data_IF_823172949835
#
_entry.id   IF_823172949835
#
_cell.length_a   1.000
_cell.length_b   1.000
_cell.length_c   1.000
_cell.angle_alpha   90.00
_cell.angle_beta   90.00
_cell.angle_gamma   90.00
#
_symmetry.space_group_name_H-M   'P 1'
#
loop_
_entity.id
_entity.type
_entity.pdbx_description
1 polymer ?
#
# COMPACT_ATOMS: atom_id res chain seq x y z
N UNK A 1 -4.20 -13.65 -3.72
CA UNK A 1 -2.81 -14.20 -4.00
C UNK A 1 -2.03 -13.36 -3.24
N UNK A 2 -0.94 -13.92 -3.18
CA UNK A 2 0.67 -12.75 -2.50
C UNK A 2 1.73 -13.38 -3.78
N UNK A 3 2.51 -12.15 -4.41
CA UNK A 3 3.03 -12.04 -5.15
C UNK A 3 3.73 -10.63 -4.55
N UNK A 4 5.33 -10.68 -4.33
CA UNK A 4 6.33 -9.39 -3.88
C UNK A 4 6.65 -8.99 -4.90
N UNK A 5 6.51 -7.61 -5.21
CA UNK A 5 6.81 -6.93 -6.22
C UNK A 5 7.27 -5.46 -5.94
N UNK A 6 8.08 -4.72 -6.41
CA UNK A 6 8.44 -3.74 -7.00
C UNK A 6 7.89 -2.29 -7.18
N UNK A 7 8.36 -0.83 -6.86
CA UNK A 7 8.29 0.34 -8.05
C UNK A 7 8.17 -0.51 -9.23
N UNK A 8 7.17 0.77 -9.85
CA UNK A 8 6.82 -0.03 -11.52
C UNK A 8 5.78 -1.42 -11.45
N UNK A 9 6.59 -1.95 -11.31
CA UNK A 9 5.81 -3.19 -11.13
C UNK A 9 4.32 -3.59 -10.80
N UNK A 10 4.35 -2.97 -9.98
CA UNK A 10 2.61 -2.79 -8.88
C UNK A 10 2.18 -2.13 -9.83
N UNK A 11 2.54 -0.94 -10.43
CA UNK A 11 1.75 -0.08 -11.56
C UNK A 11 0.71 -0.63 -12.78
N UNK A 12 2.32 -1.52 -12.97
CA UNK A 12 1.83 -2.17 -14.51
C UNK A 12 1.06 -3.74 -14.29
N UNK A 13 1.26 -4.41 -13.25
CA UNK A 13 0.20 -5.18 -12.53
C UNK A 13 -1.08 -4.97 -12.51
N UNK A 14 -1.49 -3.87 -11.63
CA UNK A 14 -2.98 -3.11 -11.14
C UNK A 14 -3.69 -2.49 -12.62
N UNK A 15 -2.86 -1.99 -13.87
CA UNK A 15 -3.42 -1.50 -14.85
C UNK A 15 -3.69 -2.78 -15.94
N UNK A 16 -2.85 -3.77 -15.33
CA UNK A 16 -3.58 -5.11 -16.48
C UNK A 16 -4.79 -5.87 -15.70
N UNK A 17 -4.78 -5.71 -14.50
CA UNK A 17 -5.82 -6.72 -14.07
C UNK A 17 -6.97 -5.84 -13.76
N UNK A 18 -7.20 -4.34 -13.96
CA UNK A 18 -7.99 -3.84 -14.03
C UNK A 18 -8.49 -3.73 -15.85
N UNK A 19 -7.37 -3.81 -16.57
CA UNK A 19 -8.18 -4.29 -18.27
C UNK A 19 -8.74 -6.25 -18.32
N UNK A 20 -8.11 -6.50 -17.26
CA UNK A 20 -8.64 -7.76 -17.19
C UNK A 20 -10.50 -8.13 -16.94
N UNK A 21 -10.25 -6.85 -16.11
CA UNK A 21 -11.81 -7.03 -15.44
C UNK A 21 -12.71 -5.98 -16.68
N UNK A 22 -11.90 -5.17 -17.19
CA UNK A 22 -13.06 -4.43 -18.27
C UNK A 22 -13.31 -5.58 -19.42
N UNK A 23 -11.97 -6.39 -19.77
CA UNK A 23 -12.50 -6.82 -21.03
C UNK A 23 -13.41 -8.38 -20.87
N UNK A 24 -13.66 -8.60 -19.16
CA UNK A 24 -14.61 -10.03 -18.69
C UNK A 24 -13.49 -11.37 -18.96
N UNK A 25 -12.48 -11.10 -19.01
CA UNK A 25 -11.38 -11.89 -18.45
C UNK A 25 -11.39 -12.46 -16.89
N UNK A 26 -11.59 -11.52 -16.49
CA UNK A 26 -11.91 -11.75 -14.89
C UNK A 26 -13.61 -11.60 -14.89
N UNK A 27 -14.32 -12.11 -14.00
CA UNK A 27 -15.71 -12.34 -14.28
C UNK A 27 -16.12 -11.09 -13.19
N UNK A 28 -15.24 -10.92 -12.23
CA UNK A 28 -15.54 -9.35 -11.31
C UNK A 28 -14.48 -8.57 -10.93
N UNK A 29 -14.44 -7.69 -10.50
CA UNK A 29 -13.77 -6.50 -9.97
C UNK A 29 -13.12 -6.92 -9.26
N UNK A 30 -11.88 -7.04 -8.61
CA UNK A 30 -10.72 -7.22 -7.91
C UNK A 30 -10.01 -6.15 -6.90
N UNK A 31 -9.51 -6.31 -5.85
CA UNK A 31 -9.06 -5.71 -4.84
C UNK A 31 -7.22 -5.57 -4.78
N UNK A 32 -6.19 -5.04 -4.76
CA UNK A 32 -5.74 -4.63 -4.68
C UNK A 32 -4.71 -4.01 -3.22
N UNK A 33 -4.28 -4.74 -2.44
CA UNK A 33 -3.88 -4.56 -1.76
C UNK A 33 -2.22 -4.66 -1.05
N UNK A 34 -1.97 -4.75 0.20
CA UNK A 34 -0.86 -5.01 0.81
C UNK A 34 -1.32 -5.16 2.30
N UNK A 35 0.32 -5.51 2.43
CA UNK A 35 0.14 -5.94 4.48
C UNK A 35 0.59 -4.38 4.64
N UNK A 36 0.53 -3.85 5.76
CA UNK A 36 0.89 -2.40 6.44
C UNK A 36 2.34 -2.81 6.67
N UNK A 37 2.84 -4.15 7.15
CA UNK A 37 4.71 -4.27 6.72
C UNK A 37 4.67 -4.03 4.80
N UNK A 38 5.55 -2.74 4.64
CA UNK A 38 6.42 -2.50 3.23
C UNK A 38 6.89 -1.31 3.61
N UNK A 39 7.53 -1.31 2.24
CA UNK A 39 8.92 -0.08 2.27
C UNK A 39 8.94 0.94 2.82
N UNK A 40 7.46 1.50 2.38
CA UNK A 40 7.45 2.78 2.91
C UNK A 40 6.23 2.95 3.65
N UNK A 41 5.73 2.32 4.35
CA UNK A 41 4.41 2.06 5.36
C UNK A 41 4.67 1.97 6.72
N UNK A 42 5.94 1.53 7.19
CA UNK A 42 6.17 0.90 8.83
C UNK A 42 7.14 1.81 9.42
N UNK A 43 7.08 2.66 10.26
CA UNK A 43 7.69 3.06 11.77
C UNK A 43 7.69 1.98 12.67
N UNK A 44 8.93 0.78 12.87
CA UNK A 44 8.80 0.09 14.00
C UNK A 44 10.13 -0.04 14.24
N UNK A 45 10.74 0.06 15.41
CA UNK A 45 12.71 0.46 15.44
C UNK A 45 12.99 -1.19 15.63
N UNK A 46 11.53 -2.31 16.33
CA UNK A 46 11.76 -3.46 16.78
C UNK A 46 12.07 -4.55 16.01
N UNK A 47 12.03 -3.94 14.54
CA UNK A 47 11.43 -5.05 13.33
C UNK A 47 11.80 -4.12 12.03
N UNK A 48 10.63 -3.56 11.34
CA UNK A 48 10.72 -3.12 10.30
C UNK A 48 12.21 -1.92 9.80
N UNK A 49 12.42 -1.10 10.95
CA UNK A 49 13.22 -0.23 10.76
C UNK A 49 13.87 0.08 11.58
N UNK A 50 14.49 -1.09 12.02
CA UNK A 50 15.38 -1.67 13.57
C UNK A 50 16.84 -1.41 12.58
N UNK A 51 17.85 -0.74 12.88
CA UNK A 51 19.38 -0.62 12.72
C UNK A 51 18.95 0.00 11.38
N UNK A 52 17.91 1.03 10.95
CA UNK A 52 18.13 2.17 9.97
C UNK A 52 19.71 2.46 9.72
N UNK A 53 20.63 2.46 8.95
CA UNK A 53 22.11 3.22 8.60
C UNK A 53 22.16 4.66 9.37
N UNK A 54 21.02 5.44 9.22
CA UNK A 54 21.26 6.55 9.74
C UNK A 54 20.83 7.07 11.01
N UNK A 55 20.64 5.80 11.85
CA UNK A 55 19.74 6.15 13.15
C UNK A 55 18.26 6.36 13.06
N UNK A 56 17.44 6.62 11.76
CA UNK A 56 16.25 6.99 11.56
C UNK A 56 15.16 6.22 11.94
N UNK A 57 15.37 5.12 12.93
CA UNK A 57 14.66 3.92 13.35
C UNK A 57 13.16 4.47 14.02
N UNK A 58 12.95 5.39 14.91
CA UNK A 58 11.82 5.50 14.75
C UNK A 58 10.98 6.94 14.56
N UNK A 59 11.37 7.43 13.26
CA UNK A 59 10.94 8.19 12.83
C UNK A 59 9.58 7.76 12.23
N UNK A 60 8.43 8.59 12.88
CA UNK A 60 7.15 7.76 12.32
C UNK A 60 6.50 8.73 11.34
N UNK A 61 6.91 9.81 10.86
CA UNK A 61 6.60 10.74 9.44
C UNK A 61 5.71 10.18 8.45
N UNK A 62 7.42 9.12 8.08
CA UNK A 62 6.99 8.35 6.91
C UNK A 62 5.97 7.81 6.90
N UNK A 63 5.03 6.92 7.62
CA UNK A 63 3.78 6.11 7.71
C UNK A 63 2.89 6.70 7.46
N UNK A 64 2.52 7.96 8.46
CA UNK A 64 1.71 8.62 8.39
C UNK A 64 1.60 9.87 6.62
N UNK A 65 2.82 9.92 6.50
CA UNK A 65 2.74 10.36 4.71
C UNK A 65 2.52 9.40 3.75
N UNK A 66 2.73 8.29 3.94
CA UNK A 66 1.91 7.16 3.16
C UNK A 66 1.03 7.20 3.10
N UNK A 67 0.24 7.78 4.45
CA UNK A 67 -1.33 7.54 4.65
C UNK A 67 -2.17 8.52 3.54
N UNK A 68 -1.72 9.43 3.74
CA UNK A 68 -1.91 10.90 3.16
C UNK A 68 -1.44 11.18 1.79
N UNK A 69 -0.40 10.61 1.16
CA UNK A 69 0.00 10.40 -0.39
C UNK A 69 -1.36 9.54 -0.77
N UNK A 70 -1.42 8.12 0.12
CA UNK A 70 -2.24 7.44 -1.14
C UNK A 70 -3.72 7.57 -1.01
N UNK A 71 -4.34 8.25 0.18
CA UNK A 71 -5.36 9.14 0.28
C UNK A 71 -5.63 10.24 -0.76
N UNK A 72 -4.45 10.95 -1.11
CA UNK A 72 -4.56 12.32 -2.16
C UNK A 72 -4.48 11.43 -3.74
N UNK A 73 -3.67 10.06 -3.82
CA UNK A 73 -3.55 9.90 -4.69
C UNK A 73 -4.86 8.29 -5.35
N UNK A 74 -5.97 8.86 -4.81
CA UNK A 74 -7.07 7.94 -4.63
C UNK A 74 -6.99 6.45 -4.38
N UNK A 75 -6.21 5.94 -3.35
CA UNK A 75 -6.31 4.59 -3.20
C UNK A 75 -8.01 4.41 -2.63
N UNK A 76 -8.67 3.20 -2.39
CA UNK A 76 -10.46 3.35 -2.30
C UNK A 76 -10.05 3.15 -0.61
N UNK A 77 -9.59 2.68 -0.39
CA UNK A 77 -9.38 2.99 1.47
C UNK A 77 -8.09 3.11 1.92
N UNK A 78 -7.52 3.76 3.06
CA UNK A 78 -6.62 3.91 3.46
C UNK A 78 -6.75 4.12 4.98
N UNK A 79 -6.01 3.23 5.83
CA UNK A 79 -5.84 3.33 7.16
C UNK A 79 -4.79 3.40 7.60
N UNK A 80 -4.61 4.04 9.45
CA UNK A 80 -3.93 4.82 10.33
C UNK A 80 -3.58 3.79 10.98
N UNK A 81 -2.72 3.16 11.70
CA UNK A 81 -2.84 2.16 13.01
C UNK A 81 -2.20 2.51 13.59
N UNK A 82 -1.50 2.05 14.82
CA UNK A 82 -0.99 2.04 15.83
C UNK A 82 -0.39 0.62 16.53
N UNK A 83 1.07 -0.10 16.77
CA UNK A 83 1.35 -0.74 17.52
C UNK A 83 0.70 -2.40 17.02
N UNK A 84 0.31 -2.33 15.68
CA UNK A 84 0.51 -3.95 14.80
C UNK A 84 1.78 -4.57 14.94
N UNK A 85 1.13 -6.20 15.53
CA UNK A 85 3.04 -6.62 14.74
C UNK A 85 3.72 -6.77 16.20
N UNK A 86 3.96 -6.01 16.59
CA UNK A 86 4.92 -5.42 18.08
C UNK A 86 4.41 -5.03 19.68
N UNK A 87 2.42 -4.40 19.53
CA UNK A 87 2.13 -3.99 20.31
C UNK A 87 2.48 -2.83 20.86
N UNK A 88 1.06 -2.25 22.07
CA UNK A 88 1.03 -0.75 22.24
C UNK A 88 2.59 0.06 22.02
N UNK A 89 2.66 1.34 21.56
CA UNK A 89 4.03 2.53 21.78
C UNK A 89 5.28 1.90 20.81
N UNK A 90 4.89 0.67 20.19
CA UNK A 90 5.83 0.10 19.02
C UNK A 90 6.06 0.00 17.69
N UNK A 91 5.13 0.64 17.10
CA UNK A 91 4.62 1.17 15.52
C UNK A 91 3.95 1.78 15.47
N UNK A 92 4.01 2.54 14.06
CA UNK A 92 3.28 3.30 13.08
C UNK A 92 2.98 2.74 11.99
N UNK A 93 2.07 2.93 11.64
CA UNK A 93 1.93 2.08 10.16
C UNK A 93 0.75 2.07 9.16
N UNK A 94 0.41 2.59 7.98
CA UNK A 94 -0.46 2.74 7.27
C UNK A 94 -0.56 1.55 6.12
N UNK A 95 -1.97 1.43 5.82
CA UNK A 95 -2.63 0.42 4.63
C UNK A 95 -3.13 1.12 3.59
N UNK A 96 -3.22 0.52 2.70
CA UNK A 96 -3.67 0.93 1.52
C UNK A 96 -4.54 -0.19 0.59
N UNK A 97 -5.47 -0.03 -0.11
CA UNK A 97 -6.16 -0.64 -0.52
C UNK A 97 -6.86 -0.15 -1.82
N UNK A 98 -6.92 -0.54 -3.60
CA UNK A 98 -7.17 0.08 -4.56
C UNK A 98 -8.52 -1.02 -5.18
N UNK A 99 -9.61 -0.67 -5.69
CA UNK A 99 -10.11 -1.22 -6.21
C UNK A 99 -9.90 -1.56 -7.95
N UNK A 100 -9.91 -2.52 -8.62
CA UNK A 100 -9.78 -2.31 -10.01
C UNK A 100 -10.98 -2.91 -10.52
N UNK A 101 -12.04 -1.90 -11.00
CA UNK A 101 -13.21 -2.05 -11.28
C UNK A 101 -13.20 -2.08 -13.13
N UNK A 102 -12.29 -1.73 -13.66
CA UNK A 102 -12.16 -1.91 -15.12
C UNK A 102 -12.80 -0.85 -15.77
N UNK A 103 -12.83 0.27 -15.03
CA UNK A 103 -13.57 1.57 -15.54
C UNK A 103 -11.98 2.49 -16.02
N UNK A 104 -12.16 3.40 -16.31
CA UNK A 104 -11.06 4.39 -16.72
C UNK A 104 -10.59 5.12 -15.64
N UNK A 105 -11.73 5.67 -14.86
CA UNK A 105 -10.97 6.53 -13.71
C UNK A 105 -10.56 5.55 -12.60
N UNK A 106 -10.82 4.26 -12.53
CA UNK A 106 -10.08 3.26 -11.70
C UNK A 106 -8.60 3.24 -12.85
N UNK A 107 -7.84 3.12 -13.58
CA UNK A 107 -6.56 3.08 -14.40
C UNK A 107 -6.26 4.27 -13.72
N UNK A 108 -6.65 5.75 -14.05
CA UNK A 108 -5.85 6.65 -13.84
C UNK A 108 -5.70 6.50 -12.03
N UNK A 109 -6.55 6.25 -11.74
CA UNK A 109 -6.15 6.16 -9.91
C UNK A 109 -4.96 5.30 -9.50
N UNK A 110 -5.00 3.81 -10.14
CA UNK A 110 -4.31 2.63 -10.23
C UNK A 110 -2.91 3.44 -10.52
N UNK A 111 -2.65 4.18 -11.63
CA UNK A 111 -1.32 5.13 -12.41
C UNK A 111 -0.87 5.83 -11.58
N UNK A 112 -1.54 6.14 -10.40
CA UNK A 112 -0.41 7.06 -9.95
C UNK A 112 0.05 6.61 -8.52
#
# INVERSE_FOLDING_TARGET
RICWVGLGLRAKLGLAFNEMVRSGELSAPIVIGRDHLDSGSVASPNRETESMQDGSDAVSDWPLLNALLNTASGATWVSLHHGGGVGMGFSQHSGMVIVCDGTDEAAERIAR
#
